data_IF_215333096305
#
_entry.id   IF_215333096305
#
_cell.length_a   1.000
_cell.length_b   1.000
_cell.length_c   1.000
_cell.angle_alpha   90.00
_cell.angle_beta   90.00
_cell.angle_gamma   90.00
#
_symmetry.space_group_name_H-M   'P 1'
#
loop_
_entity.id
_entity.type
_entity.pdbx_description
1 polymer ?
#
# COMPACT_ATOMS: atom_id res chain seq x y z
N UNK A 1 -16.02 5.83 13.10
CA UNK A 1 -16.12 6.88 12.88
C UNK A 1 -14.46 6.61 11.98
N UNK A 2 -14.24 7.05 10.49
CA UNK A 2 -12.67 6.86 10.29
C UNK A 2 -12.26 8.18 10.06
N UNK A 3 -11.14 7.71 11.46
CA UNK A 3 -10.12 9.44 11.79
C UNK A 3 -9.73 9.37 10.17
N UNK A 4 -9.58 10.42 10.09
CA UNK A 4 -8.59 10.92 8.25
C UNK A 4 -7.29 10.64 9.26
N UNK A 5 -6.83 9.58 7.77
CA UNK A 5 -5.19 9.46 8.12
C UNK A 5 -4.48 10.94 8.19
N UNK A 6 -3.43 10.41 9.12
CA UNK A 6 -2.52 11.74 9.62
C UNK A 6 -1.68 12.11 7.77
N UNK A 7 -1.31 13.56 7.95
CA UNK A 7 -0.50 13.80 6.41
C UNK A 7 0.87 12.34 6.82
N UNK A 8 1.24 12.58 7.78
CA UNK A 8 1.98 11.45 7.98
C UNK A 8 1.88 10.21 7.15
N UNK A 9 1.03 9.17 7.39
CA UNK A 9 0.31 8.38 7.53
C UNK A 9 -0.03 8.18 5.66
N UNK A 10 -0.42 9.67 5.27
CA UNK A 10 -0.50 9.48 3.75
C UNK A 10 0.82 9.00 2.72
N UNK A 11 1.66 10.03 3.21
CA UNK A 11 2.87 9.81 2.81
C UNK A 11 3.87 8.59 2.98
N UNK A 12 3.54 8.27 4.04
CA UNK A 12 4.11 6.80 4.27
C UNK A 12 3.59 5.43 3.24
N UNK A 13 1.97 5.58 3.48
CA UNK A 13 1.44 4.89 2.33
C UNK A 13 2.04 5.00 1.16
N UNK A 14 2.14 6.49 0.68
CA UNK A 14 2.21 6.63 -0.66
C UNK A 14 3.56 6.08 -1.62
N UNK A 15 4.31 6.37 -0.31
CA UNK A 15 6.35 5.58 -0.60
C UNK A 15 5.98 4.04 -0.65
N UNK A 16 5.49 3.54 0.30
CA UNK A 16 5.25 1.54 0.58
C UNK A 16 4.42 1.75 -1.15
N UNK A 17 3.52 2.15 -1.58
CA UNK A 17 2.56 1.81 -2.98
C UNK A 17 3.48 2.06 -3.84
N UNK A 18 4.43 3.18 -4.03
CA UNK A 18 5.74 3.83 -5.45
C UNK A 18 6.56 2.35 -4.95
N UNK A 19 6.98 2.24 -4.39
CA UNK A 19 8.42 1.09 -3.89
C UNK A 19 7.75 0.02 -4.43
N UNK A 20 6.43 -0.56 -3.67
CA UNK A 20 6.18 -1.61 -4.37
C UNK A 20 5.77 -2.35 -5.86
N UNK A 21 4.99 -1.10 -6.21
CA UNK A 21 4.62 -0.62 -7.51
C UNK A 21 5.77 -0.79 -8.68
N UNK A 22 6.83 -0.15 -8.40
CA UNK A 22 8.29 -0.44 -8.51
C UNK A 22 8.86 -1.53 -9.05
N UNK A 23 8.90 -2.16 -7.55
CA UNK A 23 9.43 -3.57 -7.61
C UNK A 23 8.75 -4.37 -8.02
N UNK A 24 7.35 -4.14 -8.27
CA UNK A 24 6.28 -5.12 -9.19
C UNK A 24 6.34 -5.31 -10.49
N UNK A 25 6.95 -4.01 -11.06
CA UNK A 25 7.03 -3.77 -12.33
C UNK A 25 5.58 -3.30 -12.87
N UNK A 26 4.18 -2.57 -11.85
CA UNK A 26 2.92 -2.66 -12.27
C UNK A 26 3.05 -0.81 -11.90
N UNK A 27 4.13 0.23 -11.98
CA UNK A 27 4.18 1.09 -11.84
C UNK A 27 3.06 1.91 -13.01
N UNK A 28 2.93 1.45 -14.09
CA UNK A 28 2.57 1.83 -15.24
C UNK A 28 1.12 1.08 -15.53
N UNK A 29 1.13 0.54 -14.69
CA UNK A 29 -0.66 -0.16 -14.76
C UNK A 29 -1.68 0.76 -13.64
N UNK A 30 -2.70 2.10 -13.99
CA UNK A 30 -3.00 2.48 -12.98
C UNK A 30 -3.93 1.24 -12.39
N UNK A 31 -4.48 0.39 -12.60
CA UNK A 31 -5.56 -0.60 -12.45
C UNK A 31 -5.13 -1.45 -11.01
N UNK A 32 -3.49 -2.00 -11.11
CA UNK A 32 -2.89 -2.47 -10.12
C UNK A 32 -2.03 -1.78 -9.41
N UNK A 33 -1.93 -0.36 -9.72
CA UNK A 33 -1.81 0.54 -9.03
C UNK A 33 -3.03 1.09 -7.49
N UNK A 34 -3.90 1.12 -8.36
CA UNK A 34 -5.34 1.23 -7.48
C UNK A 34 -5.57 -0.10 -6.39
N UNK A 35 -5.36 -1.13 -6.95
CA UNK A 35 -5.48 -2.51 -6.49
C UNK A 35 -4.91 -2.70 -4.92
N UNK A 36 -3.59 -1.96 -5.06
CA UNK A 36 -2.23 -2.40 -4.45
C UNK A 36 -2.86 -1.03 -3.02
N UNK A 37 -3.10 0.04 -3.35
CA UNK A 37 -3.84 1.35 -2.85
C UNK A 37 -4.83 0.73 -1.86
N UNK A 38 -5.81 0.37 -2.13
CA UNK A 38 -6.89 -0.16 -1.56
C UNK A 38 -6.32 -1.51 -0.93
N UNK A 39 -4.97 -2.50 -1.03
CA UNK A 39 -4.76 -3.15 -0.04
C UNK A 39 -3.79 -2.84 0.59
N UNK A 40 -3.40 -1.71 0.63
CA UNK A 40 -2.43 -0.99 2.01
C UNK A 40 -3.11 -0.23 2.60
N UNK A 41 -4.05 0.09 2.48
CA UNK A 41 -5.41 1.06 2.51
C UNK A 41 -6.06 0.07 4.19
N UNK A 42 -6.27 -0.99 3.60
CA UNK A 42 -6.39 -2.16 4.43
C UNK A 42 -5.88 -2.61 5.44
N UNK A 43 -4.39 -3.08 4.76
CA UNK A 43 -3.64 -3.53 5.89
C UNK A 43 -3.45 -2.70 7.04
N UNK A 44 -3.95 -1.31 6.87
CA UNK A 44 -3.31 -0.10 8.10
C UNK A 44 -4.20 0.05 8.76
N UNK A 45 -5.85 -0.21 8.34
CA UNK A 45 -6.60 -0.24 8.96
C UNK A 45 -6.86 -1.41 9.71
N UNK A 46 -6.28 -2.19 9.62
CA UNK A 46 -6.01 -3.51 10.43
C UNK A 46 -4.56 -3.44 11.39
N UNK A 47 -4.10 -2.19 11.64
CA UNK A 47 -3.30 -2.08 12.65
C UNK A 47 -1.57 -1.86 12.26
N UNK A 48 -1.57 -2.38 10.83
CA UNK A 48 -0.32 -2.30 10.62
C UNK A 48 0.51 -0.78 10.00
N UNK A 49 0.91 0.11 10.90
CA UNK A 49 1.42 1.26 10.73
C UNK A 49 2.73 1.20 10.47
N UNK A 50 3.63 -0.18 10.58
CA UNK A 50 4.77 -0.08 10.23
C UNK A 50 5.03 0.02 8.63
N UNK A 51 6.48 0.70 8.28
CA UNK A 51 6.10 0.86 6.83
C UNK A 51 7.03 -0.24 6.19
N UNK A 52 7.66 -1.18 7.01
CA UNK A 52 8.41 -2.73 6.41
C UNK A 52 7.39 -3.67 6.90
N UNK A 53 6.68 -3.84 7.54
CA UNK A 53 5.44 -4.98 7.68
C UNK A 53 4.41 -4.15 6.41
N UNK A 54 4.30 -3.11 6.17
CA UNK A 54 3.19 -2.76 4.97
C UNK A 54 4.23 -3.49 3.60
N UNK A 55 5.46 -2.75 3.41
CA UNK A 55 6.36 -3.40 2.18
C UNK A 55 5.65 -5.10 2.12
N UNK A 56 6.12 -5.68 2.93
CA UNK A 56 6.61 -7.13 3.52
C UNK A 56 4.90 -8.08 3.05
N UNK A 57 3.89 -7.76 3.74
CA UNK A 57 2.83 -7.56 3.43
C UNK A 57 2.01 -7.29 2.41
N UNK A 58 2.37 -5.94 1.62
CA UNK A 58 1.92 -5.37 -0.18
C UNK A 58 2.81 -6.16 -1.13
N UNK A 59 4.00 -6.57 -0.74
CA UNK A 59 4.91 -7.76 -1.52
C UNK A 59 4.41 -9.11 -1.96
N UNK A 60 3.29 -9.70 -0.23
CA UNK A 60 2.99 -10.66 -0.49
C UNK A 60 1.66 -10.79 -0.57
N UNK A 61 1.17 -9.64 -1.13
CA UNK A 61 -0.30 -9.66 -1.78
C UNK A 61 -0.07 -10.03 -3.25
N UNK A 62 0.77 -10.97 -3.77
CA UNK A 62 0.72 -11.43 -5.17
C UNK A 62 -0.16 -12.10 -5.27
N UNK A 63 -1.19 -12.30 -4.50
CA UNK A 63 -2.95 -12.34 -4.99
C UNK A 63 -3.92 -11.70 -6.20
N UNK A 64 -2.91 -10.94 -6.61
CA UNK A 64 -3.90 -10.17 -7.69
C UNK A 64 -2.98 -10.65 -9.23
N UNK A 65 -3.70 -11.85 -9.64
CA UNK A 65 -4.45 -12.46 -10.58
C UNK A 65 -6.04 -11.64 -11.34
#
# INVERSE_FOLDING_TARGET
MTAPISRDDARLCASVIKEVARSKGIANDPSAVARLTVAIARLFNKGLRDRGQLVAAASNLDEIK
#
